data_IF_568842085791
#
_entry.id   IF_568842085791
#
_cell.length_a   1.000
_cell.length_b   1.000
_cell.length_c   1.000
_cell.angle_alpha   90.00
_cell.angle_beta   90.00
_cell.angle_gamma   90.00
#
_symmetry.space_group_name_H-M   'P 1'
#
loop_
_entity.id
_entity.type
_entity.pdbx_description
1 polymer ?
#
# COMPACT_ATOMS: atom_id res chain seq x y z
N UNK A 1 7.30 8.71 3.08
CA UNK A 1 7.86 7.42 3.03
C UNK A 1 7.01 5.80 2.55
N UNK A 2 7.21 4.63 1.94
CA UNK A 2 6.26 3.94 2.12
C UNK A 2 6.40 3.02 2.71
N UNK A 3 5.45 2.09 3.69
CA UNK A 3 4.78 1.33 4.30
C UNK A 3 4.38 0.16 3.95
N UNK A 4 5.31 -1.05 4.93
CA UNK A 4 5.61 -2.36 4.27
C UNK A 4 4.74 -3.02 5.83
N UNK A 5 3.67 -4.20 5.11
CA UNK A 5 3.12 -4.83 5.61
C UNK A 5 3.61 -6.61 5.25
N UNK A 6 3.87 -7.52 6.41
CA UNK A 6 3.94 -8.75 6.07
C UNK A 6 2.43 -9.58 6.67
N UNK A 7 2.24 -10.78 4.94
CA UNK A 7 1.24 -11.51 5.77
C UNK A 7 1.85 -13.13 5.81
N UNK A 8 2.13 -13.85 7.07
CA UNK A 8 2.98 -14.65 7.29
C UNK A 8 2.52 -16.11 7.07
N UNK A 9 1.05 -15.87 7.10
CA UNK A 9 0.25 -17.01 6.12
C UNK A 9 0.31 -17.19 4.56
N UNK A 10 0.07 -16.37 4.00
CA UNK A 10 0.21 -16.22 2.78
C UNK A 10 1.37 -15.85 2.25
N UNK A 11 2.99 -15.86 2.76
CA UNK A 11 4.03 -15.74 2.87
C UNK A 11 4.04 -14.26 1.79
N UNK A 12 3.54 -13.18 1.89
CA UNK A 12 3.18 -12.03 1.36
C UNK A 12 3.69 -10.84 1.82
N UNK A 13 4.45 -10.13 1.30
CA UNK A 13 4.15 -8.78 1.61
C UNK A 13 3.62 -7.59 0.68
N UNK A 14 3.15 -6.19 1.33
CA UNK A 14 2.31 -5.42 0.74
C UNK A 14 3.55 -4.12 0.97
N UNK A 15 3.49 -3.56 -0.20
CA UNK A 15 4.58 -2.23 0.12
C UNK A 15 3.37 -1.33 -0.54
N UNK A 16 3.07 -0.23 0.36
CA UNK A 16 2.21 0.46 0.08
C UNK A 16 2.88 1.96 0.15
N UNK A 17 2.42 2.45 -0.97
CA UNK A 17 2.98 3.79 -0.90
C UNK A 17 2.03 5.26 -0.04
N UNK A 18 2.71 6.22 -0.21
CA UNK A 18 1.93 7.52 0.65
C UNK A 18 0.77 7.47 0.46
N UNK A 19 -0.61 7.56 0.86
CA UNK A 19 -1.87 7.92 0.67
C UNK A 19 -1.55 9.54 0.55
N UNK A 20 -2.21 9.46 -1.17
CA UNK A 20 -2.67 10.86 -1.93
C UNK A 20 -3.89 11.42 -1.46
N UNK A 21 -4.61 12.55 -0.83
CA UNK A 21 -5.80 12.97 -1.32
C UNK A 21 -5.33 14.41 -2.03
N UNK A 22 -6.35 14.32 -3.03
CA UNK A 22 -7.03 16.13 -3.81
C UNK A 22 -7.91 16.09 -4.13
N UNK A 23 -8.69 17.53 -3.89
CA UNK A 23 -9.93 17.58 -3.74
C UNK A 23 -10.13 17.43 -5.57
N UNK A 24 -11.61 16.91 -6.02
CA UNK A 24 -12.29 16.86 -7.40
C UNK A 24 -13.01 17.85 -7.14
N UNK A 25 -13.27 19.04 -8.45
CA UNK A 25 -13.87 20.20 -7.97
C UNK A 25 -14.86 19.70 -9.46
N UNK A 26 -16.40 19.85 -9.23
CA UNK A 26 -17.04 19.48 -11.19
C UNK A 26 -17.23 20.84 -11.49
N UNK A 27 -16.48 20.81 -12.38
CA UNK A 27 -16.05 21.88 -13.20
C UNK A 27 -17.10 22.63 -13.70
N UNK A 28 -18.81 21.65 -13.66
CA UNK A 28 -20.05 22.45 -14.17
C UNK A 28 -20.49 23.37 -12.91
N UNK A 29 -19.99 22.91 -11.94
CA UNK A 29 -21.29 23.78 -11.10
C UNK A 29 -20.09 24.86 -9.70
N UNK A 30 -18.81 24.69 -10.07
CA UNK A 30 -18.00 25.32 -9.21
C UNK A 30 -18.05 25.09 -8.10
N UNK A 31 -18.69 24.00 -7.31
CA UNK A 31 -18.44 23.45 -6.29
C UNK A 31 -17.39 22.38 -5.64
N UNK A 32 -16.34 22.35 -5.08
CA UNK A 32 -16.12 21.25 -4.21
C UNK A 32 -16.71 19.74 -4.23
N UNK A 33 -16.35 19.00 -5.08
CA UNK A 33 -17.67 17.91 -5.48
C UNK A 33 -17.42 16.33 -4.71
N UNK A 34 -15.71 16.16 -4.28
CA UNK A 34 -15.10 15.76 -3.79
C UNK A 34 -13.89 15.36 -3.53
N UNK A 35 -13.70 14.58 -2.39
CA UNK A 35 -12.08 14.38 -2.28
C UNK A 35 -11.33 12.69 -2.48
N UNK A 36 -10.20 12.74 -3.70
CA UNK A 36 -10.40 11.79 -3.99
C UNK A 36 -9.23 11.26 -3.20
N UNK A 37 -9.06 9.80 -2.80
CA UNK A 37 -8.24 9.82 -1.87
C UNK A 37 -7.62 8.53 -2.47
N UNK A 38 -5.87 8.21 -2.79
CA UNK A 38 -5.51 7.09 -3.35
C UNK A 38 -4.30 6.20 -3.09
N UNK A 39 -4.01 5.52 -3.13
CA UNK A 39 -2.31 4.90 -2.85
C UNK A 39 -2.22 3.54 -4.33
N UNK A 40 -0.46 3.79 -4.17
CA UNK A 40 0.28 2.47 -5.13
C UNK A 40 -0.13 1.20 -4.09
N UNK A 41 -0.40 0.48 -4.29
CA UNK A 41 -0.05 -1.14 -3.47
C UNK A 41 0.91 -1.69 -4.67
N UNK A 42 1.64 -2.64 -4.15
CA UNK A 42 2.79 -3.82 -4.80
C UNK A 42 2.52 -4.66 -3.67
N UNK A 43 2.57 -5.62 -4.39
CA UNK A 43 2.54 -6.82 -3.65
C UNK A 43 3.59 -7.88 -3.99
N UNK A 44 4.33 -8.78 -3.06
CA UNK A 44 5.54 -9.49 -3.36
C UNK A 44 5.58 -10.49 -3.06
N UNK A 45 5.66 -11.81 -2.98
CA UNK A 45 6.50 -12.73 -2.34
C UNK A 45 8.27 -12.53 -1.87
N UNK A 46 8.63 -11.94 -2.02
CA UNK A 46 10.22 -11.39 -1.84
C UNK A 46 10.95 -11.88 -3.21
N UNK A 47 10.33 -12.90 -4.02
CA UNK A 47 11.11 -13.36 -5.06
C UNK A 47 10.96 -12.71 -6.50
N UNK A 48 9.26 -12.47 -6.45
CA UNK A 48 8.35 -11.95 -7.81
C UNK A 48 7.74 -10.77 -7.25
N UNK A 49 7.03 -10.18 -8.06
CA UNK A 49 6.43 -9.11 -8.16
C UNK A 49 5.06 -10.16 -8.58
N UNK A 50 3.59 -10.16 -7.68
CA UNK A 50 2.55 -10.83 -8.00
C UNK A 50 1.69 -9.72 -8.38
N UNK A 51 1.65 -8.55 -7.64
CA UNK A 51 0.32 -8.13 -8.47
C UNK A 51 0.99 -6.23 -7.80
N UNK A 52 0.61 -5.35 -8.69
CA UNK A 52 1.05 -4.17 -8.62
C UNK A 52 -0.49 -3.10 -9.66
N UNK A 53 -0.69 -2.41 -7.98
CA UNK A 53 -2.34 -1.75 -8.24
C UNK A 53 -2.23 -0.30 -7.73
N UNK A 54 -3.05 0.24 -8.15
CA UNK A 54 -3.65 2.16 -7.06
C UNK A 54 -4.81 1.47 -6.48
N UNK A 55 -5.06 1.91 -5.39
CA UNK A 55 -6.33 2.20 -5.19
C UNK A 55 -6.99 3.12 -4.93
N UNK A 56 -8.23 3.45 -4.83
CA UNK A 56 -8.60 4.76 -4.83
C UNK A 56 -10.16 4.71 -4.57
N UNK A 57 -10.38 6.13 -3.75
CA UNK A 57 -11.69 6.18 -3.40
C UNK A 57 -12.51 7.53 -3.19
N UNK A 58 -13.83 7.90 -3.32
CA UNK A 58 -14.31 9.63 -3.20
C UNK A 58 -14.81 9.26 -1.96
N UNK A 59 -14.65 10.74 -1.19
CA UNK A 59 -15.27 11.01 -0.13
C UNK A 59 -15.74 12.03 -0.47
N UNK A 60 -17.19 12.14 0.16
CA UNK A 60 -18.09 13.70 -0.18
C UNK A 60 -17.40 14.81 0.74
N UNK A 61 -16.85 15.61 0.02
CA UNK A 61 -16.06 17.08 0.74
C UNK A 61 -17.21 18.04 1.67
N UNK A 62 -17.96 17.57 1.64
CA UNK A 62 -19.43 18.38 2.63
C UNK A 62 -19.44 17.40 4.29
N UNK A 63 -19.00 16.05 4.14
CA UNK A 63 -18.69 15.25 5.25
C UNK A 63 -16.99 14.41 5.56
N UNK A 64 -16.05 14.88 4.83
CA UNK A 64 -15.10 15.02 5.35
C UNK A 64 -14.11 16.16 4.50
N UNK A 65 -12.94 16.42 5.39
CA UNK A 65 -11.84 17.17 5.16
C UNK A 65 -10.72 16.01 4.81
N UNK A 66 -9.64 16.79 4.08
CA UNK A 66 -8.46 15.49 3.61
C UNK A 66 -7.58 14.49 4.49
N UNK A 67 -8.13 14.55 5.88
CA UNK A 67 -7.12 13.99 6.63
C UNK A 67 -8.55 13.02 7.11
N UNK A 68 -9.29 13.25 7.63
CA UNK A 68 -10.52 12.19 7.66
C UNK A 68 -11.04 11.63 6.86
N UNK A 69 -10.41 12.09 5.47
CA UNK A 69 -10.52 11.18 4.41
C UNK A 69 -10.23 10.15 4.14
N UNK A 70 -8.44 10.28 4.48
CA UNK A 70 -7.54 9.70 4.37
C UNK A 70 -7.39 8.36 5.56
N UNK A 71 -7.75 8.99 6.63
CA UNK A 71 -7.95 7.90 7.45
C UNK A 71 -8.58 7.19 7.67
N UNK A 72 -10.20 7.27 7.34
CA UNK A 72 -10.83 6.65 6.33
C UNK A 72 -10.89 5.34 5.96
N UNK A 73 -9.86 5.73 4.50
CA UNK A 73 -9.43 4.90 3.71
C UNK A 73 -8.90 4.27 3.94
N UNK A 74 -7.66 4.56 5.30
CA UNK A 74 -6.92 3.91 5.63
C UNK A 74 -7.42 2.83 6.73
N UNK A 75 -8.88 2.89 7.28
CA UNK A 75 -9.29 2.43 7.74
C UNK A 75 -9.98 1.02 7.93
N UNK A 76 -10.72 1.66 5.95
CA UNK A 76 -11.56 0.94 5.99
C UNK A 76 -10.86 0.01 4.66
N UNK A 77 -10.90 0.60 3.37
CA UNK A 77 -10.03 0.39 2.31
C UNK A 77 -8.82 -0.45 2.69
N UNK A 78 -7.62 0.24 3.10
CA UNK A 78 -6.71 -0.49 3.36
C UNK A 78 -6.69 -1.36 4.28
N UNK A 79 -7.46 -1.30 5.31
CA UNK A 79 -7.19 -2.82 6.61
C UNK A 79 -8.05 -3.88 5.50
N UNK A 80 -8.91 -3.67 4.60
CA UNK A 80 -9.46 -4.88 4.32
C UNK A 80 -8.55 -5.66 3.02
N UNK A 81 -7.99 -4.69 2.47
CA UNK A 81 -6.74 -4.94 1.67
C UNK A 81 -6.29 -5.91 2.61
N UNK A 82 -5.35 -5.38 3.78
CA UNK A 82 -4.21 -5.75 4.13
C UNK A 82 -4.65 -6.87 5.33
N UNK A 83 -5.90 -7.40 5.29
CA UNK A 83 -6.73 -8.32 6.28
C UNK A 83 -5.56 -9.07 7.48
N UNK A 84 -4.61 -10.03 7.42
CA UNK A 84 -4.34 -10.34 8.63
C UNK A 84 -2.39 -9.90 8.59
N UNK A 85 -2.10 -9.02 7.84
CA UNK A 85 -0.92 -8.50 7.05
C UNK A 85 -0.26 -7.40 8.38
N UNK A 86 0.72 -8.00 9.02
CA UNK A 86 1.37 -6.77 10.47
C UNK A 86 2.19 -6.06 9.57
N UNK A 87 2.26 -5.11 10.08
CA UNK A 87 2.99 -3.92 10.07
C UNK A 87 4.53 -4.15 10.40
N UNK A 88 5.82 -3.99 9.02
CA UNK A 88 6.65 -4.77 9.54
C UNK A 88 7.62 -3.30 9.30
N UNK A 89 8.71 -3.17 10.24
CA UNK A 89 9.86 -2.30 9.36
C UNK A 89 10.83 -2.49 8.40
N UNK A 90 10.99 -1.55 7.44
CA UNK A 90 12.03 -1.55 6.43
C UNK A 90 13.14 -2.68 6.61
N UNK A 91 13.72 -2.78 7.92
CA UNK A 91 15.06 -3.73 8.40
C UNK A 91 14.57 -4.83 8.26
N UNK A 92 13.10 -5.36 8.76
CA UNK A 92 12.40 -6.62 9.17
C UNK A 92 12.13 -6.69 7.97
N UNK A 93 11.85 -6.26 6.78
CA UNK A 93 11.16 -6.79 5.01
C UNK A 93 12.91 -6.76 4.79
N UNK A 94 14.05 -6.16 4.58
CA UNK A 94 15.07 -6.31 4.71
C UNK A 94 15.82 -7.91 5.09
N UNK A 95 15.88 -8.50 6.43
CA UNK A 95 15.83 -9.43 6.94
C UNK A 95 14.67 -10.30 6.66
N UNK A 96 13.88 -10.62 5.69
CA UNK A 96 12.92 -11.38 5.96
C UNK A 96 13.64 -11.84 4.52
N UNK A 97 13.31 -10.85 3.72
CA UNK A 97 14.13 -10.93 2.16
C UNK A 97 15.35 -11.49 2.07
N UNK A 98 16.47 -11.62 2.84
CA UNK A 98 17.84 -12.35 2.77
C UNK A 98 17.07 -13.85 2.93
N UNK A 99 16.04 -13.91 3.80
CA UNK A 99 15.96 -15.41 4.47
C UNK A 99 15.33 -16.11 3.11
N UNK A 100 14.74 -15.51 2.30
CA UNK A 100 13.96 -16.17 1.38
C UNK A 100 14.78 -16.04 0.05
N UNK A 101 15.30 -15.11 -0.14
CA UNK A 101 16.55 -15.28 -1.28
C UNK A 101 17.15 -16.71 -1.32
N UNK A 102 17.14 -17.58 -2.40
CA UNK A 102 18.34 -18.35 -2.68
C UNK A 102 19.47 -18.10 -2.35
N UNK A 103 20.00 -18.73 -1.18
CA UNK A 103 21.69 -18.69 -1.02
C UNK A 103 22.15 -19.34 -2.62
N UNK A 104 22.42 -18.59 -3.31
CA UNK A 104 23.28 -18.92 -4.74
C UNK A 104 24.88 -19.35 -4.45
N UNK A 105 24.88 -21.14 -4.33
CA UNK A 105 26.28 -21.59 -4.14
C UNK A 105 27.02 -21.01 -4.91
N UNK A 106 28.09 -19.63 -3.94
CA UNK A 106 29.10 -19.22 -4.81
C UNK A 106 29.38 -20.10 -5.77
N UNK A 107 29.35 -19.75 -7.41
CA UNK A 107 29.53 -20.80 -8.34
C UNK A 107 31.10 -20.71 -8.59
N UNK A 108 31.03 -22.34 -8.44
CA UNK A 108 32.19 -22.86 -8.73
C UNK A 108 33.62 -21.73 -9.09
N UNK A 109 34.53 -21.53 -8.52
CA UNK A 109 35.89 -20.98 -8.88
C UNK A 109 36.83 -22.09 -9.91
N UNK A 110 36.77 -22.05 -10.98
CA UNK A 110 37.31 -22.81 -12.18
C UNK A 110 38.22 -21.98 -12.84
#
# INVERSE_FOLDING_TARGET
MSSFYYDEELALVYKIGPVVASVVENEEQGVSSGILVHTNVKVTNFRREKIRRTLSEIYPANKYDIDSAKQEFENKVLAKLLGKATSISQDEYDRIKKRVEPQVPSACSS
#
